data_IF_903010120955
#
_entry.id   IF_903010120955
#
_cell.length_a   1.000
_cell.length_b   1.000
_cell.length_c   1.000
_cell.angle_alpha   90.00
_cell.angle_beta   90.00
_cell.angle_gamma   90.00
#
_symmetry.space_group_name_H-M   'P 1'
#
loop_
_entity.id
_entity.type
_entity.pdbx_description
1 polymer ?
#
# COMPACT_ATOMS: atom_id res chain seq x y z
N UNK A 1 17.54 -3.22 -18.41
CA UNK A 1 17.33 -2.94 -19.93
C UNK A 1 16.02 -2.86 -20.65
N UNK A 2 14.93 -3.49 -19.53
CA UNK A 2 13.47 -3.06 -19.70
C UNK A 2 13.47 -1.61 -19.34
N UNK A 3 13.59 -1.82 -18.33
CA UNK A 3 13.30 -0.30 -17.12
C UNK A 3 13.59 0.87 -17.43
N UNK A 4 15.34 0.60 -18.16
CA UNK A 4 16.05 1.93 -18.54
C UNK A 4 15.41 2.33 -19.99
N UNK A 5 15.04 1.32 -21.06
CA UNK A 5 14.25 1.66 -22.25
C UNK A 5 13.09 2.63 -21.89
N UNK A 6 12.17 1.86 -20.88
CA UNK A 6 10.69 3.28 -20.58
C UNK A 6 11.29 4.43 -19.69
N UNK A 7 12.35 4.43 -19.28
CA UNK A 7 12.48 5.54 -18.24
C UNK A 7 13.78 6.70 -18.85
N UNK A 8 14.33 6.22 -19.80
CA UNK A 8 15.70 6.97 -20.28
C UNK A 8 14.90 8.42 -20.50
N UNK A 9 14.09 8.64 -20.95
CA UNK A 9 13.41 9.82 -21.59
C UNK A 9 12.70 10.77 -20.68
N UNK A 10 12.71 10.66 -19.07
CA UNK A 10 12.57 11.04 -17.78
C UNK A 10 13.52 12.14 -17.49
N UNK A 11 13.11 13.22 -17.64
CA UNK A 11 14.28 14.55 -16.95
C UNK A 11 13.13 15.30 -15.73
N UNK A 12 13.91 16.10 -15.31
CA UNK A 12 13.46 17.15 -14.61
C UNK A 12 13.15 18.50 -15.29
N UNK A 13 12.42 19.13 -15.63
CA UNK A 13 12.13 20.47 -16.07
C UNK A 13 12.25 21.43 -15.33
N UNK A 14 12.68 22.74 -15.47
CA UNK A 14 12.57 24.00 -15.23
C UNK A 14 11.27 24.62 -14.22
N UNK A 15 10.23 23.61 -14.30
CA UNK A 15 9.32 24.20 -13.81
C UNK A 15 9.44 23.02 -12.59
N UNK A 16 10.19 21.97 -12.20
CA UNK A 16 10.51 21.05 -11.66
C UNK A 16 9.41 19.97 -11.33
N UNK A 17 9.18 19.56 -12.45
CA UNK A 17 8.10 18.70 -13.01
C UNK A 17 9.14 17.34 -13.50
N UNK A 18 8.76 16.33 -13.21
CA UNK A 18 9.52 15.07 -14.41
C UNK A 18 8.54 15.17 -15.21
N UNK A 19 8.74 15.19 -16.41
CA UNK A 19 8.54 14.78 -17.83
C UNK A 19 9.19 13.67 -18.64
N UNK A 20 8.64 13.38 -19.53
CA UNK A 20 9.15 12.27 -20.60
C UNK A 20 9.27 13.21 -21.54
N UNK A 21 10.21 12.28 -22.95
CA UNK A 21 10.44 13.01 -23.74
C UNK A 21 9.42 13.64 -25.16
N UNK A 22 8.09 13.25 -24.64
CA UNK A 22 6.76 13.46 -25.58
C UNK A 22 6.26 14.66 -24.73
N UNK A 23 6.85 15.41 -23.41
CA UNK A 23 6.41 16.32 -22.65
C UNK A 23 5.22 16.02 -21.58
N UNK A 24 4.55 14.49 -21.67
CA UNK A 24 3.86 14.39 -20.94
C UNK A 24 4.22 14.58 -19.19
N UNK A 25 3.92 14.70 -18.34
CA UNK A 25 3.77 15.01 -17.09
C UNK A 25 3.55 13.37 -16.40
N UNK A 26 5.00 12.85 -15.90
CA UNK A 26 4.95 12.01 -14.73
C UNK A 26 4.63 11.94 -13.48
N UNK A 27 5.39 13.37 -12.93
CA UNK A 27 5.33 13.52 -11.31
C UNK A 27 5.31 14.90 -11.39
N UNK A 28 4.30 15.89 -10.71
CA UNK A 28 4.71 17.10 -10.50
C UNK A 28 5.75 17.77 -9.63
N UNK A 29 6.58 17.39 -9.19
CA UNK A 29 7.52 17.88 -8.15
C UNK A 29 8.47 15.98 -7.96
N UNK A 30 9.64 15.79 -8.30
CA UNK A 30 10.61 14.60 -8.54
C UNK A 30 10.35 14.32 -6.64
N UNK A 31 10.16 12.94 -6.68
CA UNK A 31 10.39 12.71 -5.15
C UNK A 31 9.16 12.94 -4.01
N UNK A 32 7.88 13.66 -4.68
CA UNK A 32 7.43 14.65 -3.66
C UNK A 32 8.01 16.23 -3.36
N UNK A 33 8.92 15.85 -2.71
CA UNK A 33 9.57 17.19 -2.13
C UNK A 33 11.55 18.05 -3.08
N UNK A 34 11.47 17.07 -4.09
CA UNK A 34 12.24 18.08 -5.59
C UNK A 34 13.56 17.75 -5.06
N UNK A 35 14.17 16.95 -3.95
CA UNK A 35 15.34 17.00 -3.55
C UNK A 35 16.40 15.80 -4.27
N UNK A 36 17.46 16.21 -4.75
CA UNK A 36 18.69 14.94 -5.21
C UNK A 36 19.34 14.28 -4.12
N UNK A 37 19.27 12.95 -4.50
CA UNK A 37 19.44 12.13 -3.09
C UNK A 37 20.77 11.81 -2.70
N UNK A 38 21.54 12.16 -3.10
CA UNK A 38 23.49 12.28 -2.91
C UNK A 38 23.14 13.45 -2.19
N UNK A 39 22.21 14.63 -2.53
CA UNK A 39 22.34 15.93 -1.59
C UNK A 39 21.52 16.01 0.17
N UNK A 40 21.07 15.01 -0.07
CA UNK A 40 19.71 14.45 1.25
C UNK A 40 20.63 14.08 2.50
N UNK A 41 21.77 13.97 2.29
CA UNK A 41 22.30 13.06 3.67
C UNK A 41 22.36 14.15 4.75
N UNK A 42 22.91 15.18 4.56
CA UNK A 42 22.61 16.25 5.78
C UNK A 42 21.39 16.75 5.78
N UNK A 43 20.74 16.84 5.00
CA UNK A 43 18.96 16.98 5.63
C UNK A 43 18.47 15.86 6.60
N UNK A 44 19.03 15.03 7.15
CA UNK A 44 18.79 14.21 8.20
C UNK A 44 19.12 14.93 9.89
N UNK A 45 18.04 14.75 10.83
CA UNK A 45 18.28 15.32 11.77
C UNK A 45 19.69 14.77 12.82
N UNK A 46 20.01 13.46 12.58
CA UNK A 46 21.63 13.27 13.16
C UNK A 46 22.62 14.48 12.35
N UNK A 47 22.62 14.84 11.69
CA UNK A 47 23.26 15.85 10.94
C UNK A 47 23.14 17.34 11.16
N UNK A 48 22.16 17.57 11.49
CA UNK A 48 21.53 19.14 12.37
C UNK A 48 22.63 19.66 12.91
N UNK A 49 23.80 18.84 14.43
CA UNK A 49 24.19 19.43 15.14
C UNK A 49 25.82 19.64 14.42
N UNK A 50 25.97 18.80 13.26
CA UNK A 50 27.31 19.11 12.36
C UNK A 50 27.04 20.65 11.40
N UNK A 51 25.43 20.90 11.10
CA UNK A 51 25.51 21.67 10.07
C UNK A 51 25.26 23.05 11.34
N UNK A 52 24.98 22.78 12.58
CA UNK A 52 24.81 24.22 13.56
C UNK A 52 26.20 24.46 13.72
N UNK A 53 27.46 23.48 14.44
CA UNK A 53 28.68 24.07 14.45
C UNK A 53 29.72 24.57 13.09
N UNK A 54 29.37 23.84 12.26
CA UNK A 54 29.93 24.73 11.26
C UNK A 54 29.42 25.82 10.56
N UNK A 55 28.09 26.42 11.12
CA UNK A 55 27.57 27.38 10.40
C UNK A 55 28.26 28.71 10.01
N UNK A 56 29.19 29.45 10.69
CA UNK A 56 30.21 30.33 9.61
C UNK A 56 31.14 30.02 8.67
N UNK A 57 31.40 28.65 8.25
CA UNK A 57 32.09 28.22 7.26
C UNK A 57 31.07 27.99 6.03
N UNK A 58 29.83 27.76 6.50
CA UNK A 58 29.08 27.20 5.25
C UNK A 58 27.83 28.82 5.19
N UNK A 59 27.75 29.72 6.09
CA UNK A 59 27.65 31.27 5.59
C UNK A 59 28.39 32.00 4.77
N UNK A 60 30.24 32.04 5.09
CA UNK A 60 30.88 32.78 4.27
C UNK A 60 31.01 31.92 2.90
N UNK A 61 31.07 30.68 2.71
CA UNK A 61 31.09 29.69 1.81
C UNK A 61 30.11 29.85 0.43
N UNK A 62 28.60 30.16 0.86
CA UNK A 62 28.09 30.23 0.06
C UNK A 62 26.95 31.51 -0.10
N UNK A 63 27.69 32.65 -0.03
CA UNK A 63 27.40 34.00 -0.12
C UNK A 63 25.56 33.66 0.42
N UNK A 64 25.38 33.42 1.67
CA UNK A 64 24.35 33.34 2.56
C UNK A 64 23.47 34.82 2.13
N UNK A 65 24.31 35.71 2.53
CA UNK A 65 24.12 37.03 2.78
C UNK A 65 23.71 37.85 1.32
N UNK A 66 24.04 37.20 0.08
CA UNK A 66 23.10 37.48 -1.09
C UNK A 66 21.89 37.03 -1.51
N UNK A 67 22.15 35.73 -1.14
CA UNK A 67 20.59 34.92 -1.37
C UNK A 67 19.78 35.18 -0.68
N UNK A 68 19.92 35.55 0.95
CA UNK A 68 19.17 36.29 2.23
C UNK A 68 18.33 37.29 1.63
N UNK A 69 19.36 38.09 0.77
CA UNK A 69 19.00 39.94 0.36
C UNK A 69 17.90 39.96 -0.66
N UNK A 70 17.89 38.41 -1.39
CA UNK A 70 16.75 38.26 -2.53
C UNK A 70 15.47 37.13 -2.09
N UNK A 71 15.90 36.53 -1.45
CA UNK A 71 14.85 35.85 -1.11
C UNK A 71 14.21 36.33 0.02
N UNK A 72 12.47 35.90 -0.47
CA UNK A 72 11.95 36.87 0.75
C UNK A 72 10.75 35.22 1.21
N UNK A 73 11.24 34.57 2.85
CA UNK A 73 10.31 33.87 3.21
C UNK A 73 9.04 33.74 3.73
N UNK A 74 8.84 35.14 3.98
CA UNK A 74 7.25 35.46 4.42
C UNK A 74 6.07 34.74 3.83
N UNK A 75 5.98 34.46 2.61
CA UNK A 75 5.35 33.56 1.93
C UNK A 75 4.60 32.49 2.72
N UNK A 76 6.14 31.83 2.22
CA UNK A 76 6.16 29.89 2.96
C UNK A 76 5.78 30.08 4.45
N UNK A 77 6.32 30.62 5.19
CA UNK A 77 6.01 30.78 6.64
C UNK A 77 4.96 30.91 7.28
N UNK A 78 4.26 32.57 5.99
CA UNK A 78 2.76 32.63 6.59
C UNK A 78 1.96 30.61 6.49
N UNK A 79 1.79 29.86 5.02
CA UNK A 79 1.66 29.59 4.93
C UNK A 79 1.58 27.87 5.78
N UNK A 80 3.05 28.01 6.21
CA UNK A 80 2.97 26.89 7.40
C UNK A 80 2.57 27.48 8.74
N UNK A 81 1.91 28.80 8.81
CA UNK A 81 1.48 29.14 10.00
C UNK A 81 -0.01 28.96 9.74
N UNK A 82 -0.34 28.67 8.87
CA UNK A 82 -1.79 28.18 8.21
C UNK A 82 -1.66 26.90 8.09
N UNK A 83 -0.98 25.88 8.23
CA UNK A 83 -1.19 24.57 7.93
C UNK A 83 -1.19 24.25 9.23
N UNK A 84 -0.23 24.52 10.16
CA UNK A 84 -0.07 24.22 11.55
C UNK A 84 -1.38 24.61 12.45
N UNK A 85 -1.90 26.02 12.22
CA UNK A 85 -3.14 26.29 12.76
C UNK A 85 -4.62 25.47 12.34
N UNK A 86 -4.52 24.55 11.47
CA UNK A 86 -5.36 24.13 10.75
C UNK A 86 -5.20 22.49 11.42
N UNK A 87 -4.15 22.17 11.61
CA UNK A 87 -3.54 20.53 11.56
C UNK A 87 -3.78 20.93 13.40
N UNK A 88 -3.66 21.84 14.21
CA UNK A 88 -3.95 22.26 16.06
C UNK A 88 -5.54 22.05 15.94
N UNK A 89 -5.99 22.13 15.33
CA UNK A 89 -7.71 22.17 15.32
C UNK A 89 -8.41 21.23 14.75
N UNK A 90 -7.61 20.43 14.22
CA UNK A 90 -8.01 18.90 13.59
C UNK A 90 -7.52 17.99 13.85
N UNK A 91 -6.64 17.65 14.97
CA UNK A 91 -5.68 16.19 15.56
C UNK A 91 -6.10 14.75 15.33
N UNK A 92 -7.44 15.10 14.70
CA UNK A 92 -7.95 13.09 14.64
C UNK A 92 -8.66 13.18 13.58
N UNK A 93 -8.53 14.07 12.21
CA UNK A 93 -8.95 14.08 11.15
C UNK A 93 -8.73 12.73 9.69
N UNK A 94 -9.67 11.58 9.92
CA UNK A 94 -9.70 10.77 9.11
C UNK A 94 -9.56 11.42 7.46
N UNK A 95 -8.40 11.16 6.43
CA UNK A 95 -8.74 12.06 5.51
C UNK A 95 -9.36 11.91 4.63
N UNK A 96 -10.75 11.50 4.70
CA UNK A 96 -11.43 11.48 3.75
C UNK A 96 -12.52 11.58 4.16
N UNK A 97 -13.20 12.13 4.82
CA UNK A 97 -14.61 12.73 5.30
C UNK A 97 -14.86 14.51 4.32
N UNK A 98 -15.63 13.95 3.67
CA UNK A 98 -15.97 15.09 2.46
C UNK A 98 -17.85 15.63 3.24
N UNK A 99 -17.70 16.83 2.52
CA UNK A 99 -19.09 17.87 3.03
C UNK A 99 -20.05 16.50 3.10
N UNK A 100 -20.17 15.69 1.76
CA UNK A 100 -21.58 14.89 1.41
C UNK A 100 -21.49 13.41 2.23
N UNK A 101 -19.89 13.01 3.08
CA UNK A 101 -20.33 12.09 4.21
C UNK A 101 -20.32 12.50 5.21
N UNK A 102 -20.27 13.64 6.04
CA UNK A 102 -20.99 14.26 6.61
C UNK A 102 -22.62 14.19 7.01
N UNK A 103 -22.91 14.73 5.87
CA UNK A 103 -24.55 14.77 5.70
C UNK A 103 -25.13 13.62 5.52
N UNK A 104 -24.49 12.57 4.91
CA UNK A 104 -24.72 11.19 4.83
C UNK A 104 -24.91 10.58 6.15
N UNK A 105 -24.38 10.64 6.94
CA UNK A 105 -24.38 9.97 8.37
C UNK A 105 -25.46 10.64 9.41
N UNK A 106 -25.50 11.99 8.76
CA UNK A 106 -26.48 12.35 10.03
C UNK A 106 -28.24 12.03 9.70
N UNK A 107 -28.47 11.67 8.25
CA UNK A 107 -29.60 11.60 7.42
C UNK A 107 -29.69 9.63 7.07
N UNK A 108 -28.64 9.13 6.80
CA UNK A 108 -28.82 7.78 7.14
C UNK A 108 -29.32 6.85 7.97
N UNK A 109 -29.77 7.42 9.30
CA UNK A 109 -30.57 7.09 10.09
C UNK A 109 -31.90 7.17 10.21
N UNK A 110 -32.31 8.19 9.08
CA UNK A 110 -33.88 9.18 9.01
C UNK A 110 -34.06 7.98 7.51
N UNK A 111 -33.36 7.91 6.48
CA UNK A 111 -33.44 7.20 5.47
C UNK A 111 -33.18 5.41 5.65
N UNK A 112 -33.00 5.07 6.63
CA UNK A 112 -33.08 3.60 6.40
C UNK A 112 -34.54 3.61 7.66
N UNK A 113 -34.83 4.51 8.15
CA UNK A 113 -36.30 4.43 9.06
C UNK A 113 -37.42 4.41 8.09
N UNK A 114 -37.09 4.77 6.63
CA UNK A 114 -38.16 4.97 5.65
C UNK A 114 -38.38 3.42 4.88
N UNK A 115 -37.52 2.04 5.31
CA UNK A 115 -37.96 1.27 5.10
C UNK A 115 -37.69 0.55 3.64
N UNK A 116 -37.09 1.57 2.52
CA UNK A 116 -37.44 1.39 1.03
C UNK A 116 -36.60 0.07 0.79
N UNK A 117 -37.19 -0.98 0.48
CA UNK A 117 -36.65 -1.95 -0.06
C UNK A 117 -36.76 -2.17 -1.74
N UNK A 118 -35.58 -2.43 -2.02
CA UNK A 118 -35.42 -2.50 -4.04
C UNK A 118 -34.28 -2.76 -4.19
N UNK A 119 -34.33 -3.34 -5.50
CA UNK A 119 -32.36 -3.76 -6.24
C UNK A 119 -31.38 -2.94 -5.66
N UNK A 120 -30.62 -3.45 -5.81
CA UNK A 120 -29.10 -2.78 -6.18
C UNK A 120 -29.09 -2.36 -7.41
N UNK A 121 -28.82 -1.09 -7.54
CA UNK A 121 -28.23 -0.82 -8.85
C UNK A 121 -26.87 -0.17 -9.02
N UNK A 122 -25.77 -1.06 -9.77
CA UNK A 122 -24.11 -0.12 -9.26
C UNK A 122 -23.94 -0.72 -8.05
N UNK A 123 -24.54 -1.38 -7.38
CA UNK A 123 -23.60 -1.56 -5.88
C UNK A 123 -24.11 -0.73 -4.89
N UNK A 124 -25.02 0.27 -5.46
CA UNK A 124 -25.73 1.08 -4.72
C UNK A 124 -27.24 1.32 -4.05
N UNK A 125 -27.79 1.27 -2.96
CA UNK A 125 -28.98 0.62 -2.39
C UNK A 125 -29.94 2.08 -2.59
N UNK A 126 -31.19 1.85 -3.22
CA UNK A 126 -32.10 2.88 -3.13
C UNK A 126 -32.17 4.27 -2.01
N UNK A 127 -31.67 3.55 -0.88
CA UNK A 127 -32.00 5.04 0.04
C UNK A 127 -30.48 5.87 -0.36
N UNK A 128 -29.47 5.39 -0.63
CA UNK A 128 -27.88 5.48 -1.54
C UNK A 128 -28.81 6.97 -2.33
N UNK A 129 -29.09 6.49 -3.34
CA UNK A 129 -29.66 7.39 -4.88
C UNK A 129 -30.66 8.27 -3.86
N UNK A 130 -31.54 8.18 -2.54
CA UNK A 130 -32.30 9.11 -2.19
C UNK A 130 -31.61 10.21 -1.36
N UNK A 131 -30.24 9.73 -0.36
CA UNK A 131 -29.67 10.81 0.15
C UNK A 131 -28.83 11.52 -0.52
N UNK A 132 -28.45 11.03 -2.46
CA UNK A 132 -27.68 11.54 -3.23
C UNK A 132 -28.66 13.08 -3.69
N UNK A 133 -29.95 12.19 -3.93
CA UNK A 133 -30.79 13.45 -4.07
C UNK A 133 -31.32 14.76 -3.42
N UNK A 134 -31.29 14.13 -2.15
CA UNK A 134 -31.65 14.91 -1.06
C UNK A 134 -30.27 16.31 -0.94
N UNK A 135 -29.10 15.71 -1.34
CA UNK A 135 -27.59 16.16 -1.12
C UNK A 135 -27.66 17.60 -2.21
N UNK A 136 -28.53 17.03 -3.84
CA UNK A 136 -28.54 17.85 -4.89
C UNK A 136 -29.27 18.67 -4.45
N UNK A 137 -30.68 18.52 -4.05
CA UNK A 137 -31.66 19.79 -3.76
C UNK A 137 -31.46 20.13 -2.39
N UNK A 138 -30.38 19.94 -1.88
CA UNK A 138 -30.29 20.76 -0.57
C UNK A 138 -29.60 22.61 -1.02
N UNK A 139 -30.51 23.29 -0.06
CA UNK A 139 -30.23 24.80 -0.67
C UNK A 139 -28.35 25.20 -0.30
N UNK A 140 -28.10 25.69 -0.74
CA UNK A 140 -26.61 26.26 -0.61
C UNK A 140 -25.98 26.69 0.52
N UNK A 141 -26.78 27.41 1.45
CA UNK A 141 -27.04 28.17 2.73
C UNK A 141 -26.28 26.47 3.75
N UNK A 142 -27.36 25.66 3.92
CA UNK A 142 -27.26 24.70 4.30
C UNK A 142 -26.46 23.31 3.88
N UNK A 143 -25.86 23.50 2.61
CA UNK A 143 -24.98 23.00 1.89
C UNK A 143 -23.42 23.31 2.29
N UNK A 144 -23.51 25.02 2.26
CA UNK A 144 -22.14 25.51 2.99
C UNK A 144 -21.85 25.68 4.70
N UNK A 145 -22.87 25.08 5.49
CA UNK A 145 -22.39 24.52 6.49
C UNK A 145 -21.57 23.25 6.91
N UNK A 146 -21.88 22.52 5.82
CA UNK A 146 -21.60 20.81 5.75
C UNK A 146 -19.95 20.93 5.02
N UNK A 147 -19.79 22.11 4.00
CA UNK A 147 -18.78 22.07 3.27
C UNK A 147 -17.74 23.06 4.35
N UNK A 148 -17.77 23.84 5.08
CA UNK A 148 -16.96 24.40 6.43
C UNK A 148 -16.72 23.73 7.17
N UNK A 149 -17.49 22.51 7.64
CA UNK A 149 -16.75 21.42 8.61
C UNK A 149 -16.14 20.16 7.77
N UNK A 150 -16.25 20.57 6.76
CA UNK A 150 -15.61 19.16 5.90
C UNK A 150 -14.58 20.63 5.08
N UNK A 151 -14.00 21.52 5.74
CA UNK A 151 -12.92 22.38 5.17
C UNK A 151 -11.49 22.00 4.81
N UNK A 152 -11.21 21.74 3.80
CA UNK A 152 -10.42 21.08 2.88
C UNK A 152 -9.24 21.29 3.90
N UNK A 153 -8.30 20.14 4.08
CA UNK A 153 -6.82 20.95 4.97
C UNK A 153 -6.36 21.60 3.39
N UNK A 154 -5.63 22.68 4.12
CA UNK A 154 -4.52 23.78 2.85
C UNK A 154 -3.85 22.86 2.45
N UNK A 155 -3.51 23.36 0.91
CA UNK A 155 -2.16 22.42 0.15
C UNK A 155 -0.59 22.10 1.00
N UNK A 156 -0.12 21.41 0.91
CA UNK A 156 1.01 21.24 1.21
C UNK A 156 2.09 22.60 1.27
N UNK A 157 3.27 23.08 1.27
CA UNK A 157 3.74 24.38 0.95
C UNK A 157 4.38 24.19 -0.44
N UNK A 158 5.17 22.51 -0.44
CA UNK A 158 5.59 22.53 -2.25
C UNK A 158 4.87 22.45 -3.37
N UNK A 159 3.36 22.59 -2.64
CA UNK A 159 2.60 22.41 -4.12
C UNK A 159 1.89 23.88 -4.23
N UNK A 160 1.80 24.94 -2.88
CA UNK A 160 1.78 26.38 -3.77
C UNK A 160 2.95 27.21 -4.19
N UNK A 161 3.77 26.78 -3.20
CA UNK A 161 4.97 27.56 -3.29
C UNK A 161 6.18 27.22 -3.90
N UNK A 162 6.53 27.09 -5.14
CA UNK A 162 7.89 26.58 -5.53
C UNK A 162 9.15 26.37 -4.82
N UNK A 163 9.85 25.34 -4.36
CA UNK A 163 11.09 25.58 -3.74
C UNK A 163 12.45 26.20 -3.90
N UNK A 164 12.59 25.96 -5.41
CA UNK A 164 13.67 27.04 -6.20
C UNK A 164 13.96 28.61 -6.11
N UNK A 165 12.79 29.52 -6.31
CA UNK A 165 12.29 30.34 -5.87
C UNK A 165 12.00 30.70 -4.46
N UNK A 166 10.65 30.38 -4.02
CA UNK A 166 10.41 30.56 -2.49
C UNK A 166 10.77 29.91 -1.40
N UNK A 167 11.65 31.53 -0.90
CA UNK A 167 12.51 30.50 -0.24
C UNK A 167 11.99 30.00 1.40
N UNK A 168 12.19 29.15 2.37
CA UNK A 168 11.62 28.21 2.98
C UNK A 168 10.22 27.91 2.82
N UNK A 169 10.65 27.41 1.38
CA UNK A 169 9.13 26.46 1.53
C UNK A 169 10.30 25.07 0.99
N UNK A 170 9.20 24.11 2.27
CA UNK A 170 10.36 22.80 2.41
C UNK A 170 8.77 21.91 2.02
N UNK A 171 9.22 20.38 2.58
CA UNK A 171 8.13 19.37 3.05
C UNK A 171 7.76 19.68 4.40
N UNK A 172 6.73 19.22 4.79
CA UNK A 172 5.87 19.29 5.98
C UNK A 172 6.44 18.45 6.88
N UNK A 173 7.09 17.34 6.34
CA UNK A 173 7.90 16.13 7.32
C UNK A 173 9.75 16.97 7.43
N UNK A 174 9.87 17.55 6.83
CA UNK A 174 11.05 18.05 6.84
C UNK A 174 10.91 19.24 7.75
N UNK A 175 9.87 20.38 7.94
CA UNK A 175 9.36 21.20 8.46
C UNK A 175 9.24 20.98 9.99
N UNK A 176 8.52 19.31 10.57
CA UNK A 176 8.43 18.57 11.89
C UNK A 176 9.87 18.36 11.97
N UNK A 177 11.02 17.90 11.66
CA UNK A 177 12.12 17.51 11.68
C UNK A 177 12.56 18.78 12.34
N UNK A 178 12.50 19.75 11.79
CA UNK A 178 13.16 21.33 12.45
C UNK A 178 12.68 21.70 13.42
N UNK A 179 11.32 21.36 13.80
CA UNK A 179 11.14 21.81 15.37
C UNK A 179 10.85 20.99 16.05
N UNK A 180 11.19 19.63 16.27
CA UNK A 180 11.37 18.73 16.79
C UNK A 180 12.81 18.82 17.04
N UNK A 181 13.99 19.58 16.44
CA UNK A 181 15.41 20.11 16.64
C UNK A 181 15.83 20.98 17.37
N UNK A 182 14.66 22.09 17.17
CA UNK A 182 14.72 23.49 17.33
C UNK A 182 14.46 23.47 18.78
N UNK A 183 13.14 22.75 19.35
CA UNK A 183 13.20 21.82 20.75
C UNK A 183 14.24 21.80 21.39
N UNK A 184 15.01 20.67 21.00
CA UNK A 184 16.28 19.74 21.26
C UNK A 184 17.32 20.58 21.63
N UNK A 185 17.38 21.94 20.77
CA UNK A 185 18.58 22.79 20.73
C UNK A 185 17.90 23.57 21.64
N UNK A 186 16.93 24.45 22.11
CA UNK A 186 16.56 25.13 23.26
C UNK A 186 17.19 24.57 24.40
N UNK A 187 16.42 23.41 24.57
CA UNK A 187 16.91 22.27 25.93
C UNK A 187 18.43 22.33 25.86
N UNK A 188 19.09 22.00 25.20
CA UNK A 188 20.66 21.85 25.08
C UNK A 188 21.02 22.98 25.52
N UNK A 189 20.71 24.32 24.85
CA UNK A 189 21.18 25.45 25.16
C UNK A 189 21.29 26.09 26.81
N UNK A 190 19.81 25.89 27.08
CA UNK A 190 19.67 26.28 28.89
C UNK A 190 20.93 25.28 29.87
N UNK A 191 21.49 24.29 29.47
CA UNK A 191 22.29 23.23 30.27
C UNK A 191 23.25 23.91 29.51
N UNK A 192 23.82 24.39 28.30
CA UNK A 192 25.41 24.71 28.27
C UNK A 192 25.90 25.85 28.78
N UNK A 193 26.90 26.65 29.52
CA UNK A 193 27.54 27.14 30.15
C UNK A 193 27.81 28.29 28.81
N UNK A 194 27.59 27.61 27.56
CA UNK A 194 28.82 28.15 26.64
C UNK A 194 27.68 28.88 25.72
N UNK A 195 27.63 30.05 25.53
CA UNK A 195 26.75 30.61 24.42
C UNK A 195 27.06 30.74 23.07
N UNK A 196 26.26 29.52 22.35
CA UNK A 196 26.47 29.75 20.97
C UNK A 196 25.92 30.50 20.45
N UNK A 197 26.54 31.44 19.67
CA UNK A 197 26.30 33.38 18.80
C UNK A 197 25.15 32.84 17.56
N UNK A 198 24.63 31.31 17.60
CA UNK A 198 24.06 31.00 16.90
C UNK A 198 22.38 31.06 17.14
N UNK A 199 21.54 31.90 16.66
CA UNK A 199 19.93 32.22 17.02
C UNK A 199 19.37 31.02 16.17
N UNK A 200 17.90 31.03 17.09
CA UNK A 200 17.36 29.63 16.87
C UNK A 200 16.54 30.03 15.06
N UNK A 201 16.66 31.28 14.32
CA UNK A 201 16.12 31.63 13.35
C UNK A 201 17.33 31.43 12.38
N UNK A 202 18.42 31.64 12.57
CA UNK A 202 19.68 31.91 11.72
C UNK A 202 20.29 30.45 11.39
N UNK A 203 19.61 29.64 12.78
CA UNK A 203 19.50 27.82 12.79
C UNK A 203 18.75 27.41 11.94
N UNK A 204 17.79 27.85 11.66
CA UNK A 204 16.15 27.89 10.90
C UNK A 204 16.63 27.91 9.41
N UNK A 205 17.39 28.94 9.16
CA UNK A 205 17.48 29.51 8.23
C UNK A 205 18.84 29.18 7.35
N UNK A 206 19.22 28.38 7.89
CA UNK A 206 20.91 27.54 7.43
C UNK A 206 20.11 26.27 7.12
N UNK A 207 19.10 25.61 7.60
CA UNK A 207 18.68 24.20 7.38
C UNK A 207 17.78 24.75 6.19
N UNK A 208 16.66 25.89 6.36
CA UNK A 208 16.13 26.37 4.48
C UNK A 208 16.98 26.33 3.52
N UNK A 209 18.13 26.78 3.73
CA UNK A 209 19.52 27.16 2.63
C UNK A 209 19.93 25.72 2.37
N UNK A 210 20.27 24.71 3.08
CA UNK A 210 20.95 23.78 2.65
C UNK A 210 19.74 23.04 2.11
N UNK A 211 18.20 22.74 2.20
CA UNK A 211 17.07 22.47 1.43
C UNK A 211 16.85 22.79 0.18
N UNK A 212 17.21 24.31 0.12
CA UNK A 212 16.97 24.80 -1.25
C UNK A 212 18.18 24.30 -2.28
N UNK A 213 19.43 24.17 -1.76
CA UNK A 213 20.78 23.74 -2.26
C UNK A 213 20.82 22.45 -2.57
N UNK A 214 19.64 21.59 -2.18
CA UNK A 214 19.72 19.71 -1.96
C UNK A 214 18.76 19.36 -3.30
N UNK A 215 18.05 20.97 -3.85
CA UNK A 215 17.24 20.22 -4.54
C UNK A 215 17.87 19.68 -5.75
N UNK A 216 17.15 19.16 -6.57
CA UNK A 216 17.23 18.51 -7.93
C UNK A 216 17.70 19.99 -9.27
N UNK A 217 18.49 20.29 -9.68
CA UNK A 217 19.03 21.28 -10.60
C UNK A 217 18.17 20.77 -11.92
N UNK A 218 17.19 22.09 -12.20
CA UNK A 218 16.10 21.58 -13.55
C UNK A 218 17.19 22.05 -14.67
N UNK A 219 17.39 21.12 -15.17
CA UNK A 219 17.68 21.77 -16.71
C UNK A 219 19.01 21.66 -16.97
N UNK A 220 20.25 20.93 -16.83
CA UNK A 220 21.18 20.55 -16.94
C UNK A 220 20.60 19.26 -17.90
N UNK A 221 21.53 18.77 -18.86
CA UNK A 221 20.57 17.71 -20.06
C UNK A 221 21.63 16.31 -19.34
N UNK A 222 21.71 16.50 -17.70
CA UNK A 222 22.50 15.17 -17.27
C UNK A 222 21.72 14.33 -16.24
N UNK A 223 20.83 14.83 -15.40
CA UNK A 223 20.15 14.65 -14.95
C UNK A 223 18.57 13.54 -14.93
N UNK A 224 19.14 12.64 -15.90
CA UNK A 224 18.09 11.64 -16.40
C UNK A 224 17.50 10.50 -15.29
N UNK A 225 16.63 11.71 -14.41
CA UNK A 225 15.76 10.75 -13.37
C UNK A 225 15.37 9.53 -13.44
N UNK A 226 15.09 8.87 -14.61
CA UNK A 226 14.41 8.25 -14.89
C UNK A 226 15.99 6.52 -15.31
N UNK A 227 16.66 7.44 -15.79
CA UNK A 227 17.82 6.58 -16.02
C UNK A 227 18.89 5.71 -14.66
N UNK A 228 18.71 7.33 -13.40
CA UNK A 228 19.13 7.13 -12.19
C UNK A 228 18.23 6.09 -11.52
N UNK A 229 16.77 6.36 -11.72
CA UNK A 229 16.09 5.50 -10.96
C UNK A 229 16.17 4.29 -11.43
N UNK A 230 16.08 3.93 -12.97
CA UNK A 230 16.55 2.62 -13.48
C UNK A 230 17.32 1.62 -13.16
N UNK A 231 18.89 2.56 -13.04
CA UNK A 231 20.13 1.95 -12.08
C UNK A 231 19.86 1.57 -11.34
N UNK A 232 19.25 2.17 -10.49
CA UNK A 232 19.10 1.85 -8.79
C UNK A 232 18.08 1.15 -8.40
N UNK A 233 17.35 0.45 -9.26
CA UNK A 233 16.65 -0.33 -9.01
C UNK A 233 17.32 -1.75 -9.81
N UNK A 234 18.01 -1.69 -11.02
CA UNK A 234 18.46 -2.68 -11.84
C UNK A 234 19.65 -3.48 -10.88
N UNK A 235 20.47 -2.50 -10.19
CA UNK A 235 22.03 -2.69 -9.11
C UNK A 235 21.64 -3.73 -8.65
N UNK A 236 21.32 -3.59 -7.59
CA UNK A 236 20.85 -3.66 -6.12
C UNK A 236 20.26 -5.60 -6.54
N UNK A 237 19.03 -5.60 -7.38
CA UNK A 237 18.39 -6.46 -7.61
C UNK A 237 19.65 -7.93 -8.08
N UNK A 238 20.58 -7.58 -8.41
CA UNK A 238 21.61 -8.44 -8.97
C UNK A 238 22.08 -8.77 -7.48
N UNK A 239 22.60 -8.58 -6.46
CA UNK A 239 22.59 -8.57 -4.93
C UNK A 239 21.33 -9.65 -4.61
N UNK A 240 20.43 -9.52 -4.74
CA UNK A 240 19.25 -10.02 -4.05
C UNK A 240 19.09 -11.21 -4.82
N UNK A 241 19.69 -11.52 -6.19
CA UNK A 241 19.77 -12.86 -6.87
C UNK A 241 20.51 -14.06 -6.00
N UNK A 242 21.21 -13.13 -5.46
CA UNK A 242 22.44 -14.18 -4.08
C UNK A 242 21.49 -14.86 -3.12
N UNK A 243 21.13 -13.54 -2.27
CA UNK A 243 20.51 -13.87 -0.92
C UNK A 243 19.53 -14.66 -1.04
N UNK A 244 18.51 -14.69 -2.11
CA UNK A 244 17.50 -15.39 -2.35
C UNK A 244 17.85 -16.51 -2.74
N UNK A 245 18.80 -17.34 -3.15
CA UNK A 245 19.32 -18.34 -3.38
C UNK A 245 19.78 -19.36 -2.12
N UNK A 246 20.35 -18.66 -0.73
CA UNK A 246 20.82 -18.96 0.44
C UNK A 246 19.42 -19.07 1.39
N UNK A 247 18.32 -18.14 1.46
CA UNK A 247 17.23 -18.04 1.88
C UNK A 247 16.28 -19.24 1.39
N UNK A 248 16.35 -19.78 0.46
CA UNK A 248 15.19 -20.78 -0.40
C UNK A 248 15.39 -22.25 0.30
N UNK A 249 17.20 -22.26 0.80
CA UNK A 249 17.40 -22.95 1.32
C UNK A 249 16.49 -23.78 2.78
N UNK A 250 16.35 -22.85 3.49
CA UNK A 250 15.57 -22.82 4.16
C UNK A 250 13.89 -22.53 4.11
N UNK A 251 13.80 -23.58 4.02
CA UNK A 251 12.18 -24.03 3.83
C UNK A 251 10.79 -22.88 5.18
N UNK A 252 11.31 -21.95 5.12
CA UNK A 252 10.15 -21.02 5.67
C UNK A 252 9.69 -19.92 4.51
N UNK A 253 10.33 -19.55 3.67
CA UNK A 253 10.20 -18.43 2.87
C UNK A 253 8.81 -18.99 1.35
N UNK A 254 7.54 -19.13 2.01
CA UNK A 254 6.61 -19.70 0.80
C UNK A 254 6.06 -18.29 0.12
N UNK A 255 7.10 -17.57 -0.26
CA UNK A 255 6.58 -16.09 -1.29
C UNK A 255 7.70 -16.42 -2.04
N UNK A 256 7.20 -15.85 -3.23
CA UNK A 256 8.18 -15.09 -4.39
C UNK A 256 8.83 -14.47 -4.14
N UNK A 257 10.45 -14.30 -4.13
CA UNK A 257 11.17 -13.63 -3.14
C UNK A 257 12.27 -12.98 -4.42
N UNK A 258 12.88 -11.49 -4.56
CA UNK A 258 14.05 -11.93 -5.21
C UNK A 258 13.43 -10.84 -6.78
N UNK A 259 14.53 -11.41 -7.31
CA UNK A 259 14.36 -11.09 -8.98
C UNK A 259 12.62 -12.00 -9.88
N UNK A 260 12.27 -13.00 -9.30
CA UNK A 260 10.83 -13.56 -10.17
C UNK A 260 9.92 -12.73 -9.39
N UNK A 261 10.07 -11.82 -8.29
CA UNK A 261 8.47 -11.21 -7.52
C UNK A 261 8.73 -9.81 -8.46
N UNK A 262 9.80 -9.36 -8.46
CA UNK A 262 10.49 -7.74 -9.38
C UNK A 262 10.09 -8.24 -10.90
N UNK A 263 10.23 -9.48 -11.34
CA UNK A 263 10.12 -10.05 -13.00
C UNK A 263 8.19 -9.61 -12.97
N UNK A 264 7.86 -10.55 -12.09
CA UNK A 264 6.41 -10.47 -12.35
C UNK A 264 5.72 -9.01 -12.03
N UNK A 265 6.03 -7.95 -11.09
CA UNK A 265 5.66 -7.10 -11.02
C UNK A 265 5.43 -6.14 -11.85
N UNK A 266 6.73 -5.75 -12.62
CA UNK A 266 7.18 -4.49 -13.29
C UNK A 266 7.26 -5.03 -14.89
N UNK A 267 8.12 -6.25 -15.11
CA UNK A 267 8.07 -6.71 -16.62
C UNK A 267 6.56 -7.47 -17.13
N UNK A 268 6.18 -8.36 -16.27
CA UNK A 268 4.77 -9.08 -16.84
C UNK A 268 3.74 -8.31 -16.77
N UNK A 269 3.50 -7.78 -15.14
CA UNK A 269 2.43 -7.41 -14.96
C UNK A 269 1.11 -8.22 -14.42
N UNK A 270 1.89 -9.44 -13.91
CA UNK A 270 1.40 -11.19 -14.10
C UNK A 270 -0.55 -10.71 -13.78
N UNK A 271 -1.29 -10.49 -14.71
CA UNK A 271 -3.12 -10.85 -13.59
C UNK A 271 -3.08 -11.92 -12.56
N UNK A 272 -2.16 -13.02 -13.17
CA UNK A 272 -1.83 -14.55 -12.18
C UNK A 272 -0.93 -14.70 -11.83
N UNK A 273 -0.74 -14.10 -10.36
CA UNK A 273 0.33 -14.17 -10.06
C UNK A 273 0.44 -15.95 -8.98
N UNK A 274 1.89 -16.29 -9.00
CA UNK A 274 2.14 -17.36 -8.28
C UNK A 274 1.87 -17.94 -6.56
N UNK A 275 2.37 -16.75 -6.08
CA UNK A 275 1.78 -16.70 -4.72
C UNK A 275 1.14 -15.45 -3.98
N UNK A 276 -0.43 -15.14 -4.86
CA UNK A 276 -1.10 -14.58 -3.89
C UNK A 276 -1.73 -14.66 -2.78
N UNK A 277 -1.66 -13.08 -1.67
CA UNK A 277 -1.21 -13.17 -0.59
C UNK A 277 -1.97 -12.26 -0.35
N UNK A 278 -3.17 -12.34 0.44
CA UNK A 278 -3.71 -10.72 1.30
C UNK A 278 -3.49 -10.96 2.92
N UNK A 279 -3.68 -9.79 3.07
CA UNK A 279 -3.36 -9.25 5.13
C UNK A 279 -4.68 -8.69 5.44
N UNK A 280 -5.14 -8.97 6.32
CA UNK A 280 -6.40 -8.59 6.61
C UNK A 280 -6.18 -7.98 8.08
N UNK A 281 -6.52 -6.96 8.39
CA UNK A 281 -6.01 -6.14 9.19
C UNK A 281 -7.05 -6.55 10.17
N UNK A 282 -6.78 -6.96 11.63
CA UNK A 282 -8.15 -6.96 12.75
C UNK A 282 -7.70 -6.04 13.74
N UNK A 283 -8.84 -5.84 14.67
CA UNK A 283 -9.07 -4.79 15.70
C UNK A 283 -8.32 -5.83 17.10
N UNK A 284 -7.45 -4.66 17.40
CA UNK A 284 -6.73 -5.16 18.50
C UNK A 284 -7.46 -4.68 19.97
N UNK A 285 -8.45 -6.19 19.82
CA UNK A 285 -9.34 -6.68 20.94
C UNK A 285 -9.28 -7.97 21.32
N UNK A 286 -9.23 -7.82 22.75
CA UNK A 286 -9.25 -9.49 23.41
C UNK A 286 -10.52 -10.39 22.28
N UNK A 287 -11.85 -9.54 22.11
CA UNK A 287 -12.75 -10.19 21.51
C UNK A 287 -12.72 -10.68 19.60
N UNK A 288 -12.20 -9.88 19.26
CA UNK A 288 -11.14 -9.50 17.64
C UNK A 288 -10.67 -11.02 17.64
N UNK A 289 -9.78 -10.88 18.65
CA UNK A 289 -8.35 -12.40 18.11
C UNK A 289 -8.74 -13.10 18.32
N UNK A 290 -10.05 -13.57 19.53
CA UNK A 290 -10.44 -14.92 19.41
C UNK A 290 -11.65 -14.93 18.20
N UNK A 291 -12.24 -14.65 18.05
CA UNK A 291 -12.94 -14.37 16.33
C UNK A 291 -11.96 -14.56 15.42
N UNK A 292 -11.19 -14.47 15.40
CA UNK A 292 -10.32 -14.33 14.03
C UNK A 292 -9.74 -16.04 14.29
N UNK A 293 -9.31 -16.45 14.83
CA UNK A 293 -9.27 -17.74 15.14
C UNK A 293 -10.28 -18.56 14.64
N UNK A 294 -11.40 -18.35 15.00
CA UNK A 294 -12.60 -18.73 14.37
C UNK A 294 -12.61 -18.77 12.72
N UNK A 295 -12.39 -17.29 12.64
CA UNK A 295 -12.76 -17.41 10.76
C UNK A 295 -11.59 -17.94 10.30
N UNK A 296 -10.37 -17.58 10.92
CA UNK A 296 -9.52 -18.47 10.23
C UNK A 296 -9.62 -20.35 9.77
N UNK A 297 -10.42 -20.63 10.90
CA UNK A 297 -11.29 -22.22 10.27
C UNK A 297 -11.74 -21.83 9.51
N UNK A 298 -12.71 -21.07 9.62
CA UNK A 298 -14.03 -20.92 8.32
C UNK A 298 -13.15 -20.48 6.93
N UNK A 299 -12.37 -20.00 6.89
CA UNK A 299 -11.64 -19.47 5.52
C UNK A 299 -10.85 -20.54 4.72
N UNK A 300 -10.24 -21.51 5.66
CA UNK A 300 -9.43 -22.60 5.35
C UNK A 300 -10.13 -23.37 4.68
N UNK A 301 -9.51 -23.47 3.20
CA UNK A 301 -9.80 -24.63 2.28
C UNK A 301 -9.90 -25.75 3.05
N UNK A 302 -10.76 -27.21 2.86
CA UNK A 302 -10.41 -28.29 3.52
C UNK A 302 -10.34 -29.33 2.16
N UNK A 303 -9.24 -30.18 1.96
CA UNK A 303 -8.98 -30.69 0.82
C UNK A 303 -9.78 -32.54 1.83
N UNK A 304 -10.32 -33.34 0.66
CA UNK A 304 -11.02 -34.67 1.24
C UNK A 304 -9.72 -35.37 1.82
N UNK A 305 -8.34 -35.64 1.15
CA UNK A 305 -7.51 -36.37 1.39
C UNK A 305 -6.64 -36.08 3.06
N UNK A 306 -7.32 -34.75 3.55
CA UNK A 306 -6.73 -34.44 4.68
C UNK A 306 -7.67 -34.59 6.20
N UNK A 307 -8.96 -35.71 5.80
CA UNK A 307 -9.94 -35.86 6.80
C UNK A 307 -9.89 -37.79 6.45
N UNK A 308 -9.46 -38.05 4.96
CA UNK A 308 -9.35 -39.55 5.25
C UNK A 308 -8.08 -39.97 5.42
N UNK A 309 -8.60 -41.24 6.49
CA UNK A 309 -7.58 -42.53 6.83
C UNK A 309 -7.22 -43.28 5.58
N UNK A 310 -7.85 -43.85 5.00
CA UNK A 310 -7.52 -45.09 3.70
C UNK A 310 -9.16 -45.35 3.37
N UNK A 311 -8.59 -45.89 2.35
CA UNK A 311 -9.70 -46.32 1.05
C UNK A 311 -9.18 -47.93 0.92
N UNK A 312 -10.38 -48.95 1.60
CA UNK A 312 -10.18 -50.03 0.96
C UNK A 312 -11.22 -50.15 -0.25
N UNK A 313 -10.40 -50.60 -1.19
CA UNK A 313 -11.22 -51.12 -2.79
C UNK A 313 -10.95 -52.81 -2.76
N UNK A 314 -11.87 -53.68 -2.92
CA UNK A 314 -12.71 -54.82 -3.34
C UNK A 314 -12.94 -54.86 -4.39
N UNK A 315 -12.05 -55.42 -5.22
CA UNK A 315 -12.75 -55.85 -6.83
C UNK A 315 -13.08 -57.47 -6.80
N UNK A 316 -14.47 -57.55 -6.99
CA UNK A 316 -14.85 -59.20 -7.64
C UNK A 316 -16.08 -59.09 -9.08
N UNK A 317 -15.66 -60.46 -9.31
CA UNK A 317 -16.01 -60.71 -10.68
C UNK A 317 -17.17 -61.45 -10.59
N UNK A 318 -18.35 -61.11 -11.22
CA UNK A 318 -19.72 -61.95 -10.80
C UNK A 318 -20.05 -62.34 -12.13
N UNK A 319 -20.55 -62.97 -12.45
CA UNK A 319 -20.95 -63.90 -13.60
C UNK A 319 -22.68 -64.26 -13.25
N UNK A 320 -23.16 -63.53 -13.74
CA UNK A 320 -24.71 -63.81 -13.93
C UNK A 320 -25.42 -65.07 -15.03
N UNK A 321 -26.57 -65.29 -14.23
CA UNK A 321 -27.21 -66.24 -15.13
C UNK A 321 -27.60 -66.57 -16.29
N UNK A 322 -27.33 -65.45 -16.98
CA UNK A 322 -27.12 -65.00 -18.38
C UNK A 322 -26.31 -64.39 -19.06
N UNK A 323 -25.28 -64.77 -18.80
CA UNK A 323 -23.71 -64.69 -19.26
C UNK A 323 -22.76 -63.61 -19.45
N UNK A 324 -24.05 -62.20 -18.50
CA UNK A 324 -23.19 -60.85 -18.05
C UNK A 324 -22.41 -61.05 -17.28
N UNK A 325 -20.95 -60.46 -17.47
CA UNK A 325 -19.81 -60.90 -16.82
C UNK A 325 -19.57 -58.92 -16.07
N UNK A 326 -19.72 -59.01 -14.50
CA UNK A 326 -19.82 -57.60 -14.09
C UNK A 326 -18.34 -57.71 -13.05
N UNK A 327 -18.04 -56.50 -13.24
CA UNK A 327 -16.94 -56.34 -12.23
C UNK A 327 -17.65 -55.13 -11.10
N UNK A 328 -17.25 -55.96 -10.22
CA UNK A 328 -17.76 -55.14 -8.67
C UNK A 328 -16.91 -54.29 -7.79
N UNK A 329 -16.80 -53.16 -7.90
CA UNK A 329 -16.15 -52.43 -6.99
C UNK A 329 -16.99 -52.30 -5.68
N UNK A 330 -15.90 -52.76 -4.85
CA UNK A 330 -16.30 -52.13 -3.38
C UNK A 330 -15.44 -51.40 -2.84
N UNK A 331 -16.21 -50.26 -2.71
CA UNK A 331 -15.18 -48.80 -2.10
C UNK A 331 -15.76 -48.44 -0.08
N UNK A 332 -14.63 -48.72 0.87
CA UNK A 332 -14.56 -48.41 1.63
C UNK A 332 -14.00 -47.42 2.06
N UNK A 333 -14.53 -46.01 2.03
CA UNK A 333 -13.87 -44.97 2.69
C UNK A 333 -13.66 -44.90 4.30
N UNK A 334 -12.56 -45.02 4.95
CA UNK A 334 -12.24 -44.80 6.21
C UNK A 334 -11.46 -43.18 6.68
N UNK A 335 -12.78 -42.57 7.14
CA UNK A 335 -12.68 -41.18 7.89
C UNK A 335 -11.92 -41.26 9.08
N UNK A 336 -10.80 -40.47 9.28
CA UNK A 336 -10.24 -39.65 11.00
C UNK A 336 -11.54 -39.45 11.20
N UNK A 337 -11.91 -39.92 12.99
CA UNK A 337 -12.28 -39.69 14.26
C UNK A 337 -12.33 -37.68 13.98
N UNK A 338 -13.65 -37.72 14.19
CA UNK A 338 -14.14 -36.28 14.19
C UNK A 338 -13.04 -35.43 15.50
N UNK A 339 -12.43 -35.87 16.43
CA UNK A 339 -11.95 -35.55 17.50
C UNK A 339 -10.14 -34.84 16.73
N UNK A 340 -10.01 -35.51 16.04
CA UNK A 340 -8.59 -35.06 15.47
C UNK A 340 -8.53 -34.23 14.08
N UNK A 341 -9.72 -33.07 13.67
CA UNK A 341 -9.44 -32.48 12.90
C UNK A 341 -10.27 -31.34 13.52
N UNK A 342 -11.35 -31.55 14.28
CA UNK A 342 -12.66 -30.24 14.87
C UNK A 342 -11.56 -29.22 15.63
N UNK A 343 -10.22 -29.45 15.96
CA UNK A 343 -9.61 -28.35 16.62
C UNK A 343 -8.47 -27.04 15.19
N UNK A 344 -8.91 -27.84 14.37
CA UNK A 344 -8.12 -26.92 13.08
C UNK A 344 -9.09 -27.01 12.03
N UNK A 345 -10.34 -27.68 11.66
CA UNK A 345 -11.02 -27.53 10.57
C UNK A 345 -12.65 -27.16 10.87
N UNK A 346 -13.21 -26.42 10.55
CA UNK A 346 -14.63 -26.02 10.73
C UNK A 346 -15.98 -27.16 9.99
N UNK A 347 -14.99 -28.01 10.20
CA UNK A 347 -16.35 -29.73 9.26
C UNK A 347 -16.81 -30.72 10.46
N UNK A 348 -17.83 -30.93 10.16
CA UNK A 348 -19.03 -31.62 10.92
C UNK A 348 -18.89 -32.93 9.90
N UNK A 349 -19.06 -34.41 10.91
CA UNK A 349 -19.05 -35.76 9.80
C UNK A 349 -20.09 -35.84 8.66
N UNK A 350 -20.92 -35.09 8.86
CA UNK A 350 -22.47 -35.09 8.18
C UNK A 350 -21.90 -34.49 6.80
N UNK A 351 -21.26 -32.79 7.23
CA UNK A 351 -20.59 -32.36 5.99
C UNK A 351 -19.65 -32.55 5.27
N UNK A 352 -19.11 -33.68 5.46
CA UNK A 352 -18.23 -34.92 4.57
C UNK A 352 -18.87 -35.55 3.79
N UNK A 353 -19.54 -36.23 4.51
CA UNK A 353 -20.98 -37.57 3.83
C UNK A 353 -21.67 -36.46 2.89
N UNK A 354 -22.24 -35.43 2.80
CA UNK A 354 -22.67 -34.71 2.07
C UNK A 354 -22.35 -34.09 0.94
N UNK A 355 -20.98 -33.57 1.02
CA UNK A 355 -19.71 -33.14 0.11
C UNK A 355 -19.42 -35.14 -0.94
N UNK A 356 -19.49 -35.76 0.10
CA UNK A 356 -19.23 -37.15 -1.07
C UNK A 356 -20.48 -37.85 -2.19
N UNK A 357 -21.62 -37.62 -1.28
CA UNK A 357 -22.78 -37.47 -2.07
C UNK A 357 -22.84 -36.55 -3.28
N UNK A 358 -23.21 -35.11 -2.92
CA UNK A 358 -22.72 -34.62 -4.07
C UNK A 358 -22.19 -34.44 -5.09
N UNK A 359 -20.99 -34.50 -5.01
CA UNK A 359 -19.58 -34.09 -5.48
C UNK A 359 -18.63 -34.80 -5.80
N UNK A 360 -18.10 -35.63 -4.64
CA UNK A 360 -17.05 -36.81 -4.75
C UNK A 360 -17.60 -37.57 -5.55
N UNK A 361 -18.72 -38.47 -5.55
CA UNK A 361 -19.24 -39.37 -6.30
C UNK A 361 -19.16 -39.19 -8.44
N UNK A 362 -19.51 -37.68 -8.01
CA UNK A 362 -19.83 -37.40 -9.04
C UNK A 362 -18.78 -37.24 -10.31
N UNK A 363 -17.75 -36.64 -9.38
CA UNK A 363 -16.45 -36.11 -9.88
C UNK A 363 -15.72 -37.78 -10.40
N UNK A 364 -15.72 -38.65 -9.19
CA UNK A 364 -14.85 -40.03 -9.34
C UNK A 364 -15.78 -40.55 -10.38
N UNK A 365 -17.44 -40.75 -10.84
CA UNK A 365 -17.82 -41.45 -11.82
C UNK A 365 -17.87 -40.45 -13.64
N UNK A 366 -17.13 -39.26 -13.36
CA UNK A 366 -16.78 -38.80 -14.84
C UNK A 366 -15.45 -38.96 -15.08
N UNK A 367 -14.97 -39.22 -13.57
CA UNK A 367 -13.40 -39.62 -14.37
C UNK A 367 -12.64 -41.19 -14.71
N UNK A 368 -13.67 -41.86 -13.92
CA UNK A 368 -13.63 -43.24 -14.35
C UNK A 368 -14.13 -43.66 -15.78
N UNK A 369 -15.39 -42.63 -16.38
CA UNK A 369 -16.11 -42.48 -17.51
C UNK A 369 -14.84 -42.29 -18.90
N UNK A 370 -14.46 -40.84 -18.41
CA UNK A 370 -12.88 -40.60 -18.97
C UNK A 370 -11.94 -41.51 -19.02
N UNK A 371 -11.92 -42.50 -17.98
CA UNK A 371 -10.99 -43.85 -17.87
C UNK A 371 -10.99 -45.05 -18.85
N UNK A 372 -12.12 -45.43 -18.95
CA UNK A 372 -13.04 -46.21 -19.39
C UNK A 372 -13.01 -45.75 -21.33
N UNK A 373 -13.25 -44.56 -21.65
CA UNK A 373 -13.47 -43.67 -22.97
C UNK A 373 -11.68 -43.82 -23.53
N UNK A 374 -10.62 -43.92 -22.83
CA UNK A 374 -9.51 -43.50 -23.18
C UNK A 374 -9.28 -45.21 -23.30
N UNK A 375 -9.34 -46.08 -22.48
CA UNK A 375 -9.52 -47.33 -21.90
C UNK A 375 -9.73 -48.49 -23.98
N UNK A 376 -11.33 -47.93 -23.94
CA UNK A 376 -11.72 -48.42 -25.24
C UNK A 376 -10.90 -47.75 -26.89
N UNK A 377 -10.77 -46.93 -26.83
CA UNK A 377 -10.13 -46.21 -27.75
C UNK A 377 -8.81 -46.39 -27.77
N UNK A 378 -8.13 -47.21 -27.08
CA UNK A 378 -6.39 -48.15 -26.68
C UNK A 378 -6.75 -49.34 -27.39
N UNK A 379 -7.89 -49.97 -27.08
CA UNK A 379 -8.40 -51.01 -27.39
C UNK A 379 -8.94 -51.29 -28.80
N UNK A 380 -9.18 -50.26 -29.79
CA UNK A 380 -9.89 -50.06 -30.83
C UNK A 380 -8.93 -49.46 -32.03
N UNK A 381 -7.43 -49.36 -31.91
CA UNK A 381 -6.00 -49.59 -32.23
C UNK A 381 -5.47 -51.09 -32.52
#
# INVERSE_FOLDING_TARGET
RCIIKHLEGLVVQYDLTVRDSDGSVVQFLYGEDGLDIPKTQFLQPKQFPFLASNYEVIMKSKHLQEVLSRADPQKALRHFRAIKKWQSKHPNTLLRKGAFLSYSQKIQAAVKALNLEGGNQNGRSLGTHQILKMWNELDEQSRRKYQKKAAPCPDPSLAVWRPDIYFASVSETFEKKMDDYSVEWASQAEKSYEKSELSLDRLRTLLQLKWQRSLCDPGDPGEAVGLLAAQSIGEPSTQMTLNTFHFAGRGEMNVTLGIPRLREILMVASANIKTPMMSVPVFNTKKALKRVKSLKKQLTRVCLGEVLEKIDVQESFCVGDKHDKFQVYRLRFHFLPHAYYQQEKCLRPEDILHFMETRFFKILMESLRKKNNKASAFRTV
#
